data_IF_173901174321
#
_entry.id   IF_173901174321
#
_cell.length_a   1.000
_cell.length_b   1.000
_cell.length_c   1.000
_cell.angle_alpha   90.00
_cell.angle_beta   90.00
_cell.angle_gamma   90.00
#
_symmetry.space_group_name_H-M   'P 1'
#
loop_
_entity.id
_entity.type
_entity.pdbx_description
1 polymer ?
#
# COMPACT_ATOMS: atom_id res chain seq x y z
N UNK A 1 -18.33 -10.59 -5.08
CA UNK A 1 -16.30 -10.52 -5.13
C UNK A 1 -16.30 -9.99 -3.54
N UNK A 2 -15.10 -10.72 -2.99
CA UNK A 2 -14.95 -9.93 -1.67
C UNK A 2 -14.14 -9.04 -1.45
N UNK A 3 -13.82 -7.66 -1.26
CA UNK A 3 -12.97 -6.47 -1.67
C UNK A 3 -12.12 -6.75 0.05
N UNK A 4 -10.60 -6.76 -0.79
CA UNK A 4 -9.51 -7.02 0.11
C UNK A 4 -8.85 -5.13 0.59
N UNK A 5 -8.58 -4.65 1.65
CA UNK A 5 -8.11 -3.79 2.33
C UNK A 5 -6.56 -3.85 3.00
N UNK A 6 -5.66 -3.19 2.08
CA UNK A 6 -4.14 -2.90 2.89
C UNK A 6 -4.09 -1.54 3.37
N UNK A 7 -3.23 -1.59 4.33
CA UNK A 7 -2.45 -0.17 4.51
C UNK A 7 -1.13 -0.07 4.19
N UNK A 8 -0.81 0.91 3.50
CA UNK A 8 0.82 1.05 3.08
C UNK A 8 0.89 2.60 4.42
N UNK A 9 2.38 2.20 4.82
CA UNK A 9 2.92 3.26 5.72
C UNK A 9 4.29 3.19 5.83
N UNK A 10 5.13 4.25 6.38
CA UNK A 10 6.56 4.51 5.76
C UNK A 10 6.77 4.64 7.50
N UNK A 11 8.05 4.48 8.43
CA UNK A 11 8.66 4.68 9.67
C UNK A 11 8.52 6.23 9.62
N UNK A 12 7.99 7.18 8.77
CA UNK A 12 7.69 8.49 9.30
C UNK A 12 6.93 9.01 9.90
N UNK A 13 5.50 7.35 9.71
CA UNK A 13 4.20 7.67 9.96
C UNK A 13 3.08 8.07 8.52
N UNK A 14 3.92 8.60 7.40
CA UNK A 14 3.08 8.77 6.15
C UNK A 14 2.02 7.32 6.13
N UNK A 15 1.01 7.72 5.75
CA UNK A 15 0.25 6.23 5.47
C UNK A 15 -0.83 6.10 4.53
N UNK A 16 -1.24 5.46 3.81
CA UNK A 16 -2.70 5.37 3.26
C UNK A 16 -3.28 4.12 2.85
N UNK A 17 -4.89 3.99 2.67
CA UNK A 17 -5.49 2.45 2.33
C UNK A 17 -5.78 2.42 1.44
N UNK A 18 -5.36 1.24 0.51
CA UNK A 18 -6.41 0.78 -0.34
C UNK A 18 -7.03 -0.16 -0.28
N UNK A 19 -8.03 -0.26 -1.42
CA UNK A 19 -9.06 -1.11 -1.28
C UNK A 19 -9.51 -1.61 -2.93
N UNK A 20 -9.70 -3.27 -2.95
CA UNK A 20 -9.46 -3.21 -4.42
C UNK A 20 -10.21 -5.36 -4.36
N UNK A 21 -10.27 -5.99 -5.26
CA UNK A 21 -10.82 -7.22 -5.50
C UNK A 21 -9.37 -7.92 -5.11
N UNK A 22 -9.54 -9.35 -4.66
CA UNK A 22 -8.36 -9.96 -4.17
C UNK A 22 -7.17 -9.86 -5.19
N UNK A 23 -7.83 -10.11 -6.69
CA UNK A 23 -6.92 -10.13 -7.56
C UNK A 23 -5.68 -8.72 -8.21
N UNK A 24 -6.54 -7.60 -8.03
CA UNK A 24 -5.93 -6.45 -8.11
C UNK A 24 -4.94 -6.33 -6.57
N UNK A 25 -5.43 -6.43 -5.42
CA UNK A 25 -4.23 -6.82 -4.37
C UNK A 25 -3.23 -7.29 -4.47
N UNK A 26 -3.55 -8.64 -5.26
CA UNK A 26 -2.09 -9.72 -5.51
C UNK A 26 -1.52 -8.83 -6.63
N UNK A 27 -1.64 -8.47 -7.34
CA UNK A 27 -0.93 -7.72 -8.70
C UNK A 27 -0.15 -6.54 -7.80
N UNK A 28 -1.23 -5.86 -6.74
CA UNK A 28 -0.27 -4.66 -6.20
C UNK A 28 0.96 -4.96 -5.31
N UNK A 29 0.33 -6.51 -4.36
CA UNK A 29 1.76 -6.71 -4.07
C UNK A 29 2.91 -7.27 -4.44
N UNK A 30 2.60 -7.97 -5.31
CA UNK A 30 3.76 -8.95 -6.60
C UNK A 30 4.51 -7.65 -7.22
N UNK A 31 4.03 -6.25 -7.62
CA UNK A 31 4.48 -5.27 -7.96
C UNK A 31 5.86 -4.65 -6.99
N UNK A 32 4.65 -4.43 -5.52
CA UNK A 32 5.91 -4.07 -4.66
C UNK A 32 7.04 -5.48 -3.98
N UNK A 33 6.82 -6.43 -4.36
CA UNK A 33 8.33 -7.45 -4.14
C UNK A 33 8.95 -7.33 -5.48
N UNK A 34 8.21 -7.34 -6.81
CA UNK A 34 9.31 -7.09 -7.97
C UNK A 34 10.20 -5.37 -7.36
N UNK A 35 9.40 -4.68 -7.12
CA UNK A 35 10.45 -3.15 -7.00
C UNK A 35 10.75 -3.07 -5.79
N UNK A 36 10.93 -3.80 -4.53
CA UNK A 36 11.00 -3.71 -3.56
C UNK A 36 10.73 -2.29 -2.74
N UNK A 37 9.68 -1.79 -2.71
CA UNK A 37 8.90 -0.73 -2.60
C UNK A 37 8.42 -0.73 -1.13
N UNK A 38 9.06 -2.11 -0.33
CA UNK A 38 8.38 -2.44 0.84
C UNK A 38 8.01 -3.91 1.19
N UNK A 39 7.95 -4.00 2.48
CA UNK A 39 8.03 -5.24 3.23
C UNK A 39 6.49 -5.88 3.50
N UNK A 40 5.32 -6.77 3.12
CA UNK A 40 4.28 -7.33 3.42
C UNK A 40 4.56 -7.68 4.73
N UNK A 41 3.23 -7.48 5.84
CA UNK A 41 2.92 -7.94 6.74
C UNK A 41 1.57 -8.61 6.99
N UNK A 42 1.50 -10.04 6.32
CA UNK A 42 0.27 -10.91 6.43
C UNK A 42 -0.45 -10.45 7.72
N UNK A 43 -0.51 -10.63 8.81
CA UNK A 43 -0.58 -10.15 10.01
C UNK A 43 -1.48 -9.02 10.49
N UNK A 44 -1.00 -8.21 9.88
CA UNK A 44 -1.35 -6.18 10.13
C UNK A 44 -2.05 -6.38 8.76
N UNK A 45 -2.19 -6.72 7.47
CA UNK A 45 -2.58 -6.67 6.15
C UNK A 45 -1.92 -5.27 5.27
N UNK A 46 -0.83 -5.05 6.35
CA UNK A 46 -0.11 -3.73 5.76
C UNK A 46 1.36 -3.87 5.14
N UNK A 47 2.14 -2.64 4.22
CA UNK A 47 3.16 -2.69 3.47
C UNK A 47 3.90 -1.52 4.61
N UNK A 48 4.92 -2.35 5.27
CA UNK A 48 6.06 -1.27 5.53
C UNK A 48 6.75 -0.44 3.95
N UNK A 49 6.76 0.81 3.74
CA UNK A 49 7.48 1.00 2.80
C UNK A 49 9.29 1.77 3.78
N UNK A 50 10.05 1.47 3.29
CA UNK A 50 11.79 1.76 3.49
C UNK A 50 11.48 3.32 3.72
N UNK A 51 10.66 3.92 2.96
CA UNK A 51 11.26 5.99 3.09
C UNK A 51 9.90 6.27 2.63
N UNK A 52 9.90 7.24 2.68
CA UNK A 52 8.32 8.77 2.21
C UNK A 52 7.69 8.31 0.49
N UNK A 53 9.46 7.82 0.08
CA UNK A 53 8.82 8.26 -1.48
C UNK A 53 8.55 6.89 -2.05
N UNK A 54 8.64 5.64 -1.39
CA UNK A 54 8.38 4.53 -1.63
C UNK A 54 6.60 4.41 -1.28
N UNK A 55 6.18 5.05 -0.41
CA UNK A 55 4.70 5.60 -0.16
C UNK A 55 4.38 6.36 -1.13
N UNK A 56 4.73 7.28 -1.93
CA UNK A 56 4.45 7.77 -2.93
C UNK A 56 4.47 7.08 -4.23
N UNK A 57 5.16 6.15 -4.24
CA UNK A 57 5.43 4.83 -5.44
C UNK A 57 4.37 4.11 -5.22
N UNK A 58 3.76 3.65 -3.81
CA UNK A 58 3.02 2.53 -4.11
C UNK A 58 1.87 3.76 -4.17
N UNK A 59 1.68 4.85 -4.11
CA UNK A 59 0.50 5.49 -4.34
C UNK A 59 0.23 5.52 -5.51
N UNK A 60 1.07 6.05 -6.71
CA UNK A 60 1.06 6.23 -7.79
C UNK A 60 1.15 4.70 -8.56
N UNK A 61 1.22 3.90 -8.27
CA UNK A 61 1.21 2.42 -8.34
C UNK A 61 -0.78 2.01 -8.18
N UNK A 62 -1.00 2.39 -7.18
CA UNK A 62 -2.22 2.31 -6.61
C UNK A 62 -3.50 2.78 -7.43
N UNK A 63 -2.64 4.34 -7.78
CA UNK A 63 -4.07 4.76 -9.03
C UNK A 63 -4.12 4.39 -10.17
N UNK A 64 -2.81 3.95 -10.89
CA UNK A 64 -2.67 3.09 -12.13
C UNK A 64 -3.00 2.01 -12.00
N UNK A 65 -3.44 1.00 -11.00
CA UNK A 65 -4.56 -0.01 -11.17
C UNK A 65 -5.65 -0.23 -11.04
N UNK A 66 -6.27 1.19 -10.34
CA UNK A 66 -7.31 1.51 -10.33
C UNK A 66 -7.83 1.14 -8.74
N UNK A 67 -7.18 0.95 -7.65
CA UNK A 67 -7.42 0.77 -6.74
C UNK A 67 -8.02 2.13 -5.67
N UNK A 68 -9.04 1.78 -5.02
CA UNK A 68 -9.42 2.72 -4.41
C UNK A 68 -8.78 3.21 -3.17
N UNK A 69 -8.58 4.59 -2.96
CA UNK A 69 -7.61 4.50 -1.79
C UNK A 69 -7.97 6.13 -1.18
N UNK A 70 -7.71 5.30 -0.21
CA UNK A 70 -8.40 6.51 1.62
C UNK A 70 -7.57 6.92 2.20
N UNK A 71 -7.78 8.09 3.29
CA UNK A 71 -6.67 8.27 4.58
C UNK A 71 -5.42 8.40 4.13
N UNK A 72 -5.07 9.56 3.09
CA UNK A 72 -3.82 9.61 3.16
C UNK A 72 -3.54 10.91 4.28
N UNK A 73 -2.48 10.60 5.06
CA UNK A 73 -2.11 11.43 6.14
C UNK A 73 -0.87 11.09 6.82
N UNK A 74 -0.32 11.89 7.09
CA UNK A 74 0.60 11.80 8.14
C UNK A 74 0.22 11.70 9.99
N UNK A 75 0.91 10.52 10.14
CA UNK A 75 0.32 10.18 11.79
C UNK A 75 1.53 11.67 12.53
N UNK A 76 0.87 12.01 13.22
CA UNK A 76 1.58 12.73 14.25
C UNK A 76 1.54 12.13 15.46
N UNK A 77 2.64 12.47 15.64
CA UNK A 77 3.89 11.65 16.66
C UNK A 77 3.36 12.93 17.80
#
# INVERSE_FOLDING_TARGET
MSNKSLTITDENGVYFTITGTEGAIMSFLEWVNTYHRGDYNDSQKSILCKNSNDVKACHLRAIRSNLYISQFAKKNC
#
